data_IF_482703762473
#
_entry.id   IF_482703762473
#
_cell.length_a   1.000
_cell.length_b   1.000
_cell.length_c   1.000
_cell.angle_alpha   90.00
_cell.angle_beta   90.00
_cell.angle_gamma   90.00
#
_symmetry.space_group_name_H-M   'P 1'
#
loop_
_entity.id
_entity.type
_entity.pdbx_description
1 polymer ?
#
# COMPACT_ATOMS: atom_id res chain seq x y z
N UNK A 1 22.18 -0.55 -6.04
CA UNK A 1 20.87 -0.01 -6.34
C UNK A 1 20.22 -0.26 -7.63
N UNK A 2 21.54 -0.56 -8.87
CA UNK A 2 21.36 -0.69 -10.31
C UNK A 2 20.33 -2.31 -10.62
N UNK A 3 19.92 -2.87 -9.66
CA UNK A 3 19.13 -4.40 -9.73
C UNK A 3 18.30 -4.98 -8.81
N UNK A 4 18.09 -3.89 -8.23
CA UNK A 4 17.09 -3.95 -7.21
C UNK A 4 15.35 -3.99 -7.88
N UNK A 5 15.03 -3.06 -9.13
CA UNK A 5 14.25 -2.97 -9.72
C UNK A 5 13.95 -3.38 -11.01
N UNK A 6 14.72 -4.47 -11.36
CA UNK A 6 15.16 -5.47 -12.62
C UNK A 6 13.79 -6.23 -12.81
N UNK A 7 13.40 -6.80 -11.87
CA UNK A 7 11.96 -7.70 -12.12
C UNK A 7 10.69 -6.79 -12.43
N UNK A 8 10.66 -5.45 -11.60
CA UNK A 8 9.71 -4.77 -11.46
C UNK A 8 9.62 -3.91 -13.08
N UNK A 9 10.89 -3.46 -13.70
CA UNK A 9 11.08 -3.41 -15.07
C UNK A 9 10.51 -4.15 -15.96
N UNK A 10 10.86 -5.61 -16.30
CA UNK A 10 10.29 -6.57 -16.73
C UNK A 10 8.96 -7.22 -16.72
N UNK A 11 7.91 -6.67 -15.67
CA UNK A 11 6.39 -6.71 -15.30
C UNK A 11 5.61 -5.78 -15.31
N UNK A 12 6.36 -4.72 -15.18
CA UNK A 12 5.41 -3.20 -15.08
C UNK A 12 4.72 -2.61 -16.85
N UNK A 13 4.20 -2.01 -16.72
CA UNK A 13 3.16 -1.50 -17.85
C UNK A 13 2.96 0.17 -17.48
N UNK A 14 3.57 0.78 -18.80
CA UNK A 14 3.49 2.11 -18.64
C UNK A 14 2.12 2.77 -19.17
N UNK A 15 1.40 2.98 -18.40
CA UNK A 15 0.37 3.62 -18.59
C UNK A 15 -0.27 4.92 -19.04
N UNK A 16 0.91 5.79 -18.36
CA UNK A 16 1.32 7.16 -18.12
C UNK A 16 2.80 7.61 -18.15
N UNK A 17 2.55 8.40 -18.22
CA UNK A 17 4.18 9.33 -18.40
C UNK A 17 4.67 10.01 -17.24
N UNK A 18 3.77 10.32 -16.21
CA UNK A 18 3.92 11.05 -14.73
C UNK A 18 2.90 10.13 -13.87
N UNK A 19 3.28 9.72 -12.84
CA UNK A 19 3.13 8.98 -11.53
C UNK A 19 2.64 7.93 -12.23
N UNK A 20 3.43 7.14 -12.96
CA UNK A 20 2.51 5.61 -13.53
C UNK A 20 2.78 4.39 -12.30
N UNK A 21 1.70 4.14 -11.59
CA UNK A 21 1.82 3.31 -10.84
C UNK A 21 2.15 1.39 -11.14
N UNK A 22 2.56 1.32 -10.65
CA UNK A 22 2.77 -0.66 -10.28
C UNK A 22 2.34 -0.90 -8.23
N UNK A 23 1.45 -1.57 -8.68
CA UNK A 23 0.78 -1.98 -7.20
C UNK A 23 1.15 -3.69 -6.77
N UNK A 24 1.95 -3.89 -6.05
CA UNK A 24 1.95 -5.14 -5.15
C UNK A 24 1.23 -5.44 -4.03
N UNK A 25 0.53 -6.88 -3.74
CA UNK A 25 -0.75 -6.59 -2.75
C UNK A 25 0.47 -7.43 -1.69
N UNK A 26 -0.15 -7.96 -0.27
CA UNK A 26 0.55 -8.51 0.33
C UNK A 26 -0.74 -8.67 1.43
N UNK A 27 -0.88 -9.16 2.54
CA UNK A 27 -1.89 -9.29 3.59
C UNK A 27 -2.15 -8.25 4.50
N UNK A 28 -1.20 -7.23 4.54
CA UNK A 28 -1.77 -6.18 5.89
C UNK A 28 -0.64 -5.24 4.91
N UNK A 29 -0.29 -5.25 3.77
CA UNK A 29 0.32 -3.94 2.67
C UNK A 29 0.15 -3.96 1.65
N UNK A 30 0.56 -3.08 0.91
CA UNK A 30 0.21 -2.68 -0.39
C UNK A 30 1.77 -2.07 -0.72
N UNK A 31 2.44 -2.91 -1.21
CA UNK A 31 3.54 -1.77 -2.29
C UNK A 31 3.06 -0.93 -3.14
N UNK A 32 3.31 0.16 -3.74
CA UNK A 32 2.84 0.97 -5.15
C UNK A 32 4.64 1.55 -5.46
N UNK A 33 5.02 0.97 -6.57
CA UNK A 33 6.17 2.11 -7.14
C UNK A 33 5.42 2.63 -8.39
N UNK A 34 6.11 4.21 -7.92
CA UNK A 34 5.54 5.07 -8.84
C UNK A 34 6.67 5.34 -9.80
N UNK A 35 6.18 5.84 -11.31
CA UNK A 35 7.49 5.95 -12.00
C UNK A 35 6.93 7.34 -13.14
N UNK A 36 8.23 8.66 -13.13
CA UNK A 36 7.36 9.44 -13.99
C UNK A 36 8.94 9.59 -14.50
N UNK A 37 8.42 9.87 -15.84
CA UNK A 37 9.17 9.73 -17.40
C UNK A 37 9.06 11.29 -17.76
N UNK A 38 8.89 12.39 -17.39
CA UNK A 38 8.52 13.67 -17.92
C UNK A 38 8.82 14.36 -16.70
N UNK A 39 9.60 15.83 -17.23
CA UNK A 39 9.03 16.95 -16.27
C UNK A 39 7.87 16.67 -16.18
N UNK A 40 7.28 17.51 -14.87
CA UNK A 40 6.26 17.57 -14.37
C UNK A 40 6.09 18.31 -12.94
N UNK A 41 5.35 19.14 -13.08
CA UNK A 41 5.19 20.31 -11.85
C UNK A 41 3.66 20.12 -11.29
N UNK A 42 3.34 20.32 -9.84
CA UNK A 42 2.07 20.95 -9.18
C UNK A 42 1.21 19.33 -9.50
N UNK A 43 2.19 18.21 -9.26
CA UNK A 43 0.98 16.69 -8.96
C UNK A 43 0.60 16.92 -8.07
N UNK A 44 -0.57 16.50 -7.87
CA UNK A 44 -1.52 16.38 -6.55
C UNK A 44 -1.50 14.76 -6.42
N UNK A 45 -1.62 14.61 -5.04
CA UNK A 45 -1.20 12.99 -4.94
C UNK A 45 -1.53 12.59 -3.45
N UNK A 46 -2.65 11.99 -3.19
CA UNK A 46 -3.29 11.75 -1.59
C UNK A 46 -3.64 10.47 -1.55
N UNK A 47 -3.35 9.83 -0.40
CA UNK A 47 -3.57 8.51 0.54
C UNK A 47 -4.65 8.16 1.44
N UNK A 48 -4.98 7.13 1.56
CA UNK A 48 -6.34 7.50 2.72
C UNK A 48 -5.55 6.41 3.92
N UNK A 49 -4.70 6.26 3.76
CA UNK A 49 -3.73 5.57 4.65
C UNK A 49 -2.79 5.99 5.08
N UNK A 50 -1.91 5.94 6.28
CA UNK A 50 -0.74 6.40 6.16
C UNK A 50 0.27 5.92 5.37
N UNK A 51 1.47 6.41 4.49
CA UNK A 51 2.34 5.91 3.77
C UNK A 51 3.28 5.90 4.23
N UNK A 52 4.21 4.97 3.83
CA UNK A 52 6.09 5.34 3.78
C UNK A 52 6.52 5.56 2.75
N UNK A 53 6.71 6.65 1.94
CA UNK A 53 7.18 7.39 0.85
C UNK A 53 8.73 6.85 0.55
N UNK A 54 9.21 6.26 -0.07
CA UNK A 54 11.01 6.07 0.32
C UNK A 54 11.38 6.69 -1.62
N UNK A 55 12.36 7.38 -1.74
CA UNK A 55 13.39 7.98 -3.08
C UNK A 55 13.84 6.06 -3.45
N UNK A 56 13.18 5.95 -4.47
CA UNK A 56 14.47 5.03 -5.34
C UNK A 56 15.33 5.30 -6.24
N UNK A 57 15.64 6.12 -7.35
CA UNK A 57 15.95 7.03 -8.08
C UNK A 57 15.10 8.56 -8.63
N UNK A 58 16.22 9.19 -9.07
CA UNK A 58 15.75 10.79 -9.49
C UNK A 58 15.55 11.62 -8.11
N UNK A 59 14.78 12.86 -8.30
CA UNK A 59 14.42 13.88 -7.85
C UNK A 59 13.17 13.91 -7.58
N UNK A 60 12.93 14.69 -6.70
CA UNK A 60 11.34 15.37 -6.30
C UNK A 60 11.15 16.15 -5.25
N UNK A 61 10.76 17.49 -5.83
CA UNK A 61 10.28 18.38 -4.70
C UNK A 61 9.16 18.32 -4.22
N UNK A 62 8.99 18.06 -2.73
CA UNK A 62 7.80 18.01 -2.28
C UNK A 62 7.33 19.24 -1.37
N UNK A 63 6.01 19.88 -1.51
CA UNK A 63 5.18 20.65 -0.98
C UNK A 63 4.04 20.25 -0.29
N UNK A 64 4.57 20.03 1.33
CA UNK A 64 3.75 19.31 2.00
C UNK A 64 3.17 20.80 2.79
N UNK A 65 1.82 20.32 3.16
CA UNK A 65 1.22 21.56 4.39
C UNK A 65 2.06 21.57 5.48
N UNK A 66 2.61 22.45 6.19
CA UNK A 66 3.24 23.25 7.27
C UNK A 66 5.04 22.75 7.12
N UNK A 67 5.32 22.50 5.80
CA UNK A 67 6.83 22.66 5.76
C UNK A 67 7.09 23.05 4.67
N UNK A 68 8.33 23.97 4.86
CA UNK A 68 8.79 24.43 3.56
C UNK A 68 9.03 23.27 2.14
N UNK A 69 9.03 24.06 0.98
CA UNK A 69 9.56 23.04 -0.26
C UNK A 69 10.57 22.57 0.11
N UNK A 70 10.76 21.20 0.02
CA UNK A 70 12.32 20.41 -0.10
C UNK A 70 12.36 19.09 -1.09
N UNK A 71 13.68 19.09 -1.49
CA UNK A 71 14.36 17.85 -2.01
C UNK A 71 13.80 16.31 -1.42
N UNK A 72 13.12 15.67 -2.51
CA UNK A 72 13.22 14.72 -1.60
C UNK A 72 13.73 13.88 -2.49
N UNK A 73 15.40 12.83 -1.67
CA UNK A 73 15.91 12.32 -2.32
C UNK A 73 16.47 10.59 -2.49
N UNK A 74 16.98 9.90 -2.95
CA UNK A 74 17.37 8.61 -2.94
C UNK A 74 18.16 8.51 -1.58
N UNK A 75 17.60 7.82 -0.60
CA UNK A 75 17.59 7.05 0.89
C UNK A 75 17.02 8.00 2.09
N UNK A 76 16.39 8.61 1.20
CA UNK A 76 15.03 9.73 2.46
C UNK A 76 13.54 8.65 2.04
N UNK A 77 13.31 8.88 3.25
CA UNK A 77 11.94 8.29 3.47
C UNK A 77 10.70 9.78 3.90
N UNK A 78 9.72 10.16 3.51
CA UNK A 78 8.55 10.48 3.92
C UNK A 78 7.71 9.58 4.41
N UNK A 79 6.86 9.94 6.20
CA UNK A 79 5.86 9.46 6.03
C UNK A 79 4.70 10.25 6.32
N UNK A 80 3.62 10.02 5.47
CA UNK A 80 2.83 10.59 5.61
C UNK A 80 1.41 10.42 5.95
N UNK A 81 0.88 11.13 7.06
CA UNK A 81 -0.64 11.06 7.37
C UNK A 81 -1.93 10.09 6.24
N UNK A 82 -2.79 9.67 6.90
CA UNK A 82 -3.87 9.55 5.74
C UNK A 82 -4.66 11.09 5.35
N UNK A 83 -5.18 11.20 3.80
CA UNK A 83 -5.97 12.56 4.11
C UNK A 83 -4.63 13.40 3.79
N UNK A 84 -3.75 13.85 3.65
CA UNK A 84 -2.98 14.90 3.37
C UNK A 84 -2.42 14.55 2.15
N UNK A 85 -3.01 15.86 1.55
CA UNK A 85 -2.39 15.94 -0.06
C UNK A 85 -0.68 16.28 0.14
N UNK A 86 -0.24 15.40 -0.86
CA UNK A 86 1.05 16.33 -1.44
C UNK A 86 1.09 16.55 -2.55
N UNK A 87 1.41 18.07 -2.57
CA UNK A 87 2.25 18.52 -4.53
C UNK A 87 3.51 18.22 -4.25
N UNK A 88 3.69 17.91 -5.69
CA UNK A 88 5.20 17.09 -6.28
C UNK A 88 5.36 17.75 -7.21
N UNK A 89 6.49 18.40 -7.81
CA UNK A 89 7.09 18.31 -8.65
C UNK A 89 8.48 17.67 -8.98
N UNK A 90 8.53 17.22 -10.69
CA UNK A 90 9.23 16.30 -10.81
C UNK A 90 10.47 16.63 -12.08
N UNK A 91 11.72 17.49 -11.14
CA UNK A 91 12.68 18.65 -12.01
C UNK A 91 13.39 17.78 -12.74
N UNK A 92 13.74 16.64 -12.76
CA UNK A 92 14.37 16.07 -13.37
C UNK A 92 14.22 14.32 -14.02
N UNK A 93 12.83 14.42 -14.10
CA UNK A 93 12.96 12.98 -14.45
C UNK A 93 12.65 12.91 -16.57
N UNK A 94 13.04 12.07 -17.08
CA UNK A 94 12.95 11.43 -18.32
C UNK A 94 12.80 10.05 -18.64
N UNK A 95 12.82 10.01 -19.55
CA UNK A 95 12.40 8.77 -20.40
C UNK A 95 13.30 7.42 -19.84
N UNK A 96 14.72 7.88 -20.32
CA UNK A 96 15.81 6.77 -19.82
C UNK A 96 16.14 7.16 -18.57
N UNK A 97 16.07 8.05 -17.64
CA UNK A 97 16.61 8.07 -16.21
C UNK A 97 14.89 8.25 -15.60
N UNK A 98 13.63 7.68 -15.20
CA UNK A 98 12.52 8.21 -14.50
C UNK A 98 12.72 8.31 -13.24
N UNK A 99 12.50 8.96 -13.03
CA UNK A 99 12.08 9.51 -11.20
C UNK A 99 11.48 7.91 -10.63
N UNK A 100 12.05 7.57 -10.09
CA UNK A 100 11.13 6.41 -9.18
C UNK A 100 11.14 6.48 -7.41
N UNK A 101 9.84 6.18 -6.92
CA UNK A 101 9.37 6.12 -5.78
C UNK A 101 8.58 4.94 -5.44
N UNK A 102 8.75 4.95 -4.17
CA UNK A 102 8.16 3.80 -3.62
C UNK A 102 6.93 4.02 -2.71
N UNK A 103 5.27 3.97 -2.56
CA UNK A 103 5.07 3.94 -1.25
C UNK A 103 3.94 2.66 -0.75
N UNK A 104 4.69 2.54 0.22
CA UNK A 104 4.13 1.23 1.26
C UNK A 104 2.87 1.57 2.49
N UNK A 105 1.89 1.46 1.76
CA UNK A 105 1.04 1.36 2.22
C UNK A 105 0.55 0.55 3.67
N UNK A 106 0.32 0.28 4.20
CA UNK A 106 0.45 -0.09 6.11
C UNK A 106 -1.01 -0.90 6.72
N UNK A 107 -1.58 -1.28 6.75
CA UNK A 107 -2.79 -1.63 7.54
C UNK A 107 -3.10 -1.02 8.44
N UNK A 108 -4.05 -0.04 8.81
CA UNK A 108 -4.00 0.54 10.34
C UNK A 108 -3.80 -0.39 11.42
N UNK A 109 -4.46 -1.58 11.45
CA UNK A 109 -4.86 -2.36 12.32
C UNK A 109 -3.08 -2.82 12.83
N UNK A 110 -2.37 -3.26 11.66
CA UNK A 110 -1.07 -3.98 11.96
C UNK A 110 -0.16 -2.84 12.50
N UNK A 111 -0.11 -2.18 12.21
CA UNK A 111 0.24 -0.85 12.98
C UNK A 111 -0.07 -0.56 14.47
N UNK A 112 -1.24 -1.07 14.47
CA UNK A 112 -1.80 -0.88 16.24
C UNK A 112 -1.38 -1.99 16.58
N UNK A 113 -1.66 -2.99 16.05
CA UNK A 113 -0.59 -4.35 16.83
C UNK A 113 0.62 -4.34 17.08
N UNK A 114 1.48 -3.42 16.51
CA UNK A 114 2.68 -4.15 16.57
C UNK A 114 2.90 -2.59 17.97
N UNK A 115 2.86 -1.68 17.43
CA UNK A 115 2.84 -0.32 18.38
C UNK A 115 2.17 -1.22 19.87
N UNK A 116 1.24 -1.71 19.98
CA UNK A 116 0.84 -2.24 21.30
C UNK A 116 1.74 -3.08 22.38
N UNK A 117 2.43 -4.37 21.00
CA UNK A 117 3.79 -5.10 21.32
C UNK A 117 4.59 -4.39 21.82
N UNK A 118 5.13 -3.39 20.89
CA UNK A 118 6.79 -2.55 21.73
C UNK A 118 5.88 -1.66 22.73
N UNK A 119 4.75 -1.45 23.23
CA UNK A 119 4.46 -1.00 24.28
C UNK A 119 4.86 -1.43 25.36
N UNK A 120 4.06 -2.85 25.71
CA UNK A 120 3.92 -3.54 26.37
C UNK A 120 5.48 -4.07 26.66
N UNK A 121 6.19 -4.05 25.96
CA UNK A 121 7.92 -4.43 26.07
C UNK A 121 8.59 -3.02 26.65
N UNK A 122 8.31 -1.96 26.55
CA UNK A 122 8.99 -0.73 26.73
C UNK A 122 8.52 -0.03 28.46
N UNK A 123 7.09 -0.99 28.60
CA UNK A 123 6.41 -0.49 29.97
C UNK A 123 7.05 -1.10 30.57
N UNK A 124 7.80 -2.22 30.57
CA UNK A 124 8.51 -3.03 31.87
C UNK A 124 9.66 -2.58 31.97
N UNK A 125 10.30 -1.52 31.44
CA UNK A 125 11.64 -0.93 32.15
C UNK A 125 11.70 0.83 32.32
N UNK A 126 10.50 2.10 31.52
CA UNK A 126 10.80 3.19 31.86
C UNK A 126 9.17 3.48 32.13
N UNK A 127 8.57 4.07 33.56
CA UNK A 127 7.38 4.48 33.60
C UNK A 127 6.68 5.57 33.07
N UNK A 128 7.98 6.52 32.20
CA UNK A 128 7.57 8.22 32.10
C UNK A 128 7.38 8.54 30.55
N UNK A 129 6.68 7.72 29.20
CA UNK A 129 6.53 7.25 27.96
C UNK A 129 5.09 6.92 27.81
N UNK A 130 4.52 6.55 28.17
CA UNK A 130 2.45 6.65 27.32
C UNK A 130 2.49 7.08 26.00
N UNK A 131 2.40 6.53 25.24
CA UNK A 131 2.36 7.06 24.09
C UNK A 131 0.84 7.67 23.92
N UNK A 132 0.50 8.81 24.15
CA UNK A 132 -0.71 9.97 23.56
C UNK A 132 -0.40 10.02 21.93
N UNK A 133 -1.79 9.94 21.34
CA UNK A 133 -2.16 10.64 20.22
C UNK A 133 -2.19 11.92 20.20
N UNK A 134 -1.04 12.78 19.38
CA UNK A 134 -1.33 14.07 19.12
C UNK A 134 -0.86 14.41 17.45
N UNK A 135 -1.91 15.29 17.40
CA UNK A 135 -2.52 15.70 15.56
C UNK A 135 -1.35 15.44 14.75
N UNK A 136 -0.99 14.53 13.64
CA UNK A 136 0.00 14.06 12.49
C UNK A 136 0.13 14.90 11.68
N UNK A 137 1.55 14.93 12.29
CA UNK A 137 2.09 15.56 10.93
C UNK A 137 2.97 14.72 9.92
N UNK A 138 3.50 15.17 8.62
CA UNK A 138 3.99 14.56 7.82
C UNK A 138 5.41 14.76 8.33
N UNK A 139 6.44 13.73 8.38
CA UNK A 139 7.55 13.71 8.69
C UNK A 139 9.10 13.29 7.38
N UNK A 140 9.51 14.01 7.41
CA UNK A 140 10.91 13.72 5.95
C UNK A 140 11.95 13.33 7.17
N UNK A 141 12.46 12.32 6.34
CA UNK A 141 13.13 11.41 7.23
C UNK A 141 14.42 11.07 6.45
N UNK A 142 15.87 10.88 6.70
CA UNK A 142 16.71 10.63 6.07
C UNK A 142 17.23 8.88 6.87
N UNK A 143 17.54 8.10 6.17
CA UNK A 143 16.99 7.10 6.40
C UNK A 143 18.75 6.28 7.11
N UNK A 144 18.26 5.99 7.96
CA UNK A 144 19.61 4.79 8.67
C UNK A 144 19.37 3.68 7.81
N UNK A 145 20.61 3.33 7.69
CA UNK A 145 21.50 2.48 6.83
C UNK A 145 20.41 0.97 6.68
N UNK A 146 20.01 0.97 7.77
CA UNK A 146 19.34 -0.81 7.85
C UNK A 146 17.35 -0.12 7.46
N UNK A 147 17.49 0.45 7.64
CA UNK A 147 16.13 1.33 6.76
C UNK A 147 16.46 1.16 5.20
N UNK A 148 17.21 1.65 4.94
CA UNK A 148 17.21 1.45 3.15
C UNK A 148 17.60 -0.13 2.99
N UNK A 149 18.33 -0.79 3.59
CA UNK A 149 18.68 -2.39 3.73
C UNK A 149 16.81 -2.94 3.49
N UNK A 150 16.30 -2.69 4.66
CA UNK A 150 15.24 -3.06 4.97
C UNK A 150 13.91 -2.90 3.56
N UNK A 151 14.02 -1.63 3.04
CA UNK A 151 13.30 -1.19 2.23
C UNK A 151 13.70 -1.58 0.93
N UNK A 152 14.58 -2.00 0.33
CA UNK A 152 16.00 -2.98 -0.44
C UNK A 152 14.81 -4.78 -0.44
N UNK A 153 14.94 -4.75 0.94
CA UNK A 153 14.59 -6.76 0.85
C UNK A 153 13.22 -6.24 1.01
N UNK A 154 12.30 -5.39 1.23
CA UNK A 154 10.82 -5.80 1.19
C UNK A 154 10.35 -5.07 -0.40
N UNK A 155 11.55 -4.42 -0.96
CA UNK A 155 10.96 -4.46 -2.84
C UNK A 155 11.69 -5.78 -3.30
N UNK A 156 12.37 -6.27 -3.30
CA UNK A 156 12.82 -7.98 -3.86
C UNK A 156 11.60 -8.95 -3.34
N UNK A 157 11.29 -9.16 -1.97
CA UNK A 157 10.35 -9.81 -1.38
C UNK A 157 8.37 -9.57 -2.07
N UNK A 158 8.59 -8.28 -2.24
CA UNK A 158 7.17 -7.91 -2.80
C UNK A 158 6.87 -8.74 -4.41
N UNK A 159 7.84 -8.15 -5.10
CA UNK A 159 8.39 -8.42 -6.39
C UNK A 159 8.47 -10.22 -6.76
N UNK A 160 8.47 -10.40 -6.23
CA UNK A 160 9.01 -12.10 -5.60
C UNK A 160 7.96 -12.83 -5.31
N UNK A 161 7.83 -14.07 -6.77
CA UNK A 161 6.58 -14.89 -6.13
C UNK A 161 7.15 -16.13 -5.07
N UNK A 162 7.36 -16.44 -4.01
CA UNK A 162 7.86 -17.38 -3.28
C UNK A 162 7.08 -17.56 -2.38
N UNK A 163 7.17 -18.89 -1.52
CA UNK A 163 5.91 -19.28 -0.87
C UNK A 163 6.29 -18.66 0.39
N UNK A 164 6.97 -18.24 0.80
CA UNK A 164 7.12 -17.84 2.27
C UNK A 164 7.43 -16.14 2.23
N UNK A 165 6.87 -15.40 1.32
CA UNK A 165 6.41 -14.01 0.88
C UNK A 165 5.49 -13.10 1.50
N UNK A 166 4.77 -13.98 2.18
CA UNK A 166 3.40 -13.05 3.51
C UNK A 166 4.34 -13.30 4.63
N UNK A 167 4.72 -14.26 4.68
CA UNK A 167 5.68 -14.56 6.20
C UNK A 167 6.36 -13.25 5.96
N UNK A 168 7.63 -13.49 5.56
CA UNK A 168 8.71 -12.73 5.10
C UNK A 168 8.64 -11.18 5.17
N UNK A 169 7.45 -10.52 4.76
CA UNK A 169 6.72 -9.59 4.23
C UNK A 169 6.14 -8.89 5.66
N UNK A 170 5.56 -9.84 6.45
CA UNK A 170 5.02 -9.22 7.76
C UNK A 170 6.11 -9.27 8.66
N UNK A 171 6.83 -9.65 8.94
CA UNK A 171 7.67 -9.92 9.38
C UNK A 171 8.77 -8.78 9.28
N UNK A 172 9.07 -8.21 8.32
CA UNK A 172 9.67 -7.02 7.72
C UNK A 172 8.91 -5.64 8.13
N UNK A 173 7.81 -5.85 7.33
CA UNK A 173 6.92 -4.56 8.19
C UNK A 173 6.76 -4.80 9.14
N UNK A 174 6.79 -4.95 10.34
CA UNK A 174 7.14 -5.33 11.82
C UNK A 174 8.42 -4.39 12.30
N UNK A 175 9.18 -5.21 11.66
CA UNK A 175 10.63 -4.71 11.71
C UNK A 175 10.36 -3.21 11.46
N UNK A 176 10.27 -2.28 10.17
CA UNK A 176 10.15 -1.37 9.29
C UNK A 176 8.89 -0.40 10.73
N UNK A 177 7.99 -0.68 11.03
CA UNK A 177 7.03 0.35 12.36
C UNK A 177 7.53 0.55 13.50
N UNK A 178 8.65 -1.05 13.76
CA UNK A 178 9.16 -0.63 14.95
C UNK A 178 10.40 0.29 14.69
N UNK A 179 11.23 0.41 13.36
CA UNK A 179 12.18 1.38 13.10
C UNK A 179 11.66 2.74 13.48
N UNK A 180 10.26 2.69 12.81
CA UNK A 180 10.12 4.28 12.44
C UNK A 180 9.17 4.72 14.13
N UNK A 181 8.88 3.99 14.86
CA UNK A 181 8.48 4.37 15.80
C UNK A 181 9.35 4.98 16.86
N UNK A 182 10.80 4.44 16.68
CA UNK A 182 11.69 4.84 17.34
C UNK A 182 12.44 6.86 16.45
N UNK A 183 11.66 6.96 15.65
CA UNK A 183 12.11 7.96 15.14
C UNK A 183 10.87 9.01 15.23
N UNK A 184 10.91 10.54 14.66
CA UNK A 184 9.81 11.62 14.50
C UNK A 184 8.75 11.63 14.38
N UNK A 185 8.71 10.10 13.04
CA UNK A 185 7.53 9.67 12.49
C UNK A 185 7.05 9.00 13.40
N UNK A 186 6.79 8.48 14.80
CA UNK A 186 6.29 8.44 15.51
C UNK A 186 5.23 8.62 15.36
N UNK A 187 4.68 10.06 16.05
CA UNK A 187 3.52 10.85 16.08
C UNK A 187 2.61 10.41 15.07
N UNK A 188 2.88 10.92 13.71
CA UNK A 188 2.14 10.56 12.27
C UNK A 188 1.89 9.38 12.08
N UNK A 189 2.33 8.08 12.64
CA UNK A 189 1.89 6.36 12.22
C UNK A 189 0.97 6.45 13.12
N UNK A 190 0.92 6.88 14.66
CA UNK A 190 -0.05 6.41 15.45
C UNK A 190 -1.12 7.05 15.36
N UNK A 191 -1.63 8.10 14.62
CA UNK A 191 -2.34 9.23 14.50
C UNK A 191 -3.34 8.88 13.57
N UNK A 192 -2.71 8.39 12.56
CA UNK A 192 -3.97 8.21 11.60
C UNK A 192 -4.83 6.84 11.90
N UNK A 193 -4.78 5.79 13.01
CA UNK A 193 -5.44 5.26 13.14
C UNK A 193 -7.08 5.22 13.66
N UNK A 194 -7.01 6.56 13.85
CA UNK A 194 -8.94 7.40 14.32
C UNK A 194 -9.27 7.93 13.28
N UNK A 195 -8.62 8.66 12.57
CA UNK A 195 -8.75 9.40 11.05
C UNK A 195 -9.81 8.60 9.88
N UNK A 196 -8.55 7.42 10.00
CA UNK A 196 -8.76 6.12 8.54
C UNK A 196 -10.82 5.63 8.80
N UNK A 197 -11.11 5.76 10.27
CA UNK A 197 -12.59 5.06 10.51
C UNK A 197 -13.26 6.89 10.11
N UNK A 198 -13.23 7.38 10.18
CA UNK A 198 -14.20 8.84 10.04
C UNK A 198 -14.24 9.54 8.99
N UNK A 199 -13.53 8.91 8.12
CA UNK A 199 -13.59 9.64 6.19
C UNK A 199 -14.53 8.79 5.87
N UNK A 200 -15.65 9.38 4.55
CA UNK A 200 -16.39 9.05 3.53
C UNK A 200 -15.68 8.04 2.80
N UNK A 201 -14.38 7.87 2.37
CA UNK A 201 -13.60 7.10 1.81
C UNK A 201 -13.59 5.96 2.91
N UNK A 202 -13.14 6.26 4.05
CA UNK A 202 -12.59 5.34 4.82
C UNK A 202 -13.84 4.46 5.31
N UNK A 203 -15.22 4.96 5.52
CA UNK A 203 -16.16 4.15 5.63
C UNK A 203 -16.01 2.93 4.60
N UNK A 204 -16.32 3.58 3.09
CA UNK A 204 -16.37 2.86 2.34
C UNK A 204 -15.39 1.81 2.32
N UNK A 205 -14.41 2.10 2.20
CA UNK A 205 -13.26 0.86 2.27
C UNK A 205 -13.56 0.08 3.51
N UNK A 206 -14.25 0.17 4.71
CA UNK A 206 -14.35 -0.42 5.74
C UNK A 206 -15.96 -1.38 5.26
N UNK A 207 -16.72 -0.45 4.84
CA UNK A 207 -17.83 -1.61 4.20
C UNK A 207 -17.16 -2.17 2.81
N UNK A 208 -16.78 -2.00 2.29
CA UNK A 208 -16.18 -2.97 1.12
C UNK A 208 -15.52 -4.17 1.75
N UNK A 209 -14.56 -4.42 2.72
CA UNK A 209 -13.99 -5.44 3.63
C UNK A 209 -14.95 -6.19 4.61
N UNK A 210 -16.08 -5.36 5.20
CA UNK A 210 -16.81 -6.41 5.82
C UNK A 210 -17.90 -6.78 4.88
N UNK A 211 -18.22 -6.57 3.69
CA UNK A 211 -19.41 -7.19 3.03
C UNK A 211 -18.49 -7.72 1.20
N UNK A 212 -16.86 -7.80 1.49
CA UNK A 212 -16.55 -8.32 0.15
C UNK A 212 -17.43 -9.35 -0.49
N UNK A 213 -17.94 -10.38 0.02
CA UNK A 213 -18.73 -11.93 -0.70
C UNK A 213 -20.01 -11.34 -1.37
N UNK A 214 -20.34 -10.54 -0.76
CA UNK A 214 -22.02 -10.02 -1.22
C UNK A 214 -21.89 -9.20 -2.55
N UNK A 215 -22.47 -10.19 -3.51
CA UNK A 215 -23.07 -9.78 -5.18
C UNK A 215 -23.24 -8.54 -5.40
N UNK A 216 -23.85 -7.99 -4.60
CA UNK A 216 -25.03 -6.53 -4.76
C UNK A 216 -23.56 -5.39 -4.84
N UNK A 217 -22.60 -5.55 -4.42
CA UNK A 217 -21.22 -4.62 -4.19
C UNK A 217 -21.24 -4.16 -5.54
N UNK A 218 -21.42 -2.65 -5.59
CA UNK A 218 -21.35 -2.26 -7.30
C UNK A 218 -21.28 -0.78 -6.85
N UNK A 219 -20.82 0.26 -7.79
CA UNK A 219 -19.65 1.52 -7.91
C UNK A 219 -21.30 2.36 -7.50
N UNK A 220 -22.28 1.97 -7.53
CA UNK A 220 -23.31 2.97 -7.60
C UNK A 220 -23.73 2.73 -6.03
N UNK A 221 -24.05 1.70 -5.65
CA UNK A 221 -23.84 1.50 -3.98
C UNK A 221 -22.71 2.09 -3.26
N UNK A 222 -21.50 2.17 -3.56
CA UNK A 222 -20.83 2.52 -2.64
C UNK A 222 -20.22 4.18 -2.89
N UNK A 223 -20.79 4.48 -3.87
CA UNK A 223 -20.92 6.10 -4.31
C UNK A 223 -21.94 7.44 -3.24
N UNK A 224 -23.19 5.84 -3.41
CA UNK A 224 -24.27 6.09 -2.43
C UNK A 224 -23.75 6.20 -0.71
N UNK A 225 -23.17 5.16 -0.28
CA UNK A 225 -22.64 4.93 0.88
C UNK A 225 -21.59 6.52 1.16
N UNK A 226 -20.87 6.52 0.06
CA UNK A 226 -20.06 7.67 -0.06
C UNK A 226 -20.56 8.93 0.31
N UNK A 227 -22.39 9.14 0.12
CA UNK A 227 -22.77 10.38 -0.17
C UNK A 227 -22.00 11.03 -1.22
N UNK A 228 -21.71 10.56 -2.30
CA UNK A 228 -21.15 10.87 -3.41
C UNK A 228 -21.82 10.84 -4.64
N UNK A 229 -21.47 11.81 -5.59
CA UNK A 229 -22.32 11.33 -7.17
C UNK A 229 -21.19 9.98 -7.35
N UNK A 230 -21.82 8.94 -8.30
CA UNK A 230 -21.05 8.44 -9.03
C UNK A 230 -19.58 8.52 -9.83
N UNK A 231 -19.13 9.87 -10.53
CA UNK A 231 -18.16 10.52 -11.17
C UNK A 231 -17.09 10.92 -9.94
N UNK A 232 -18.01 11.71 -8.93
CA UNK A 232 -16.71 12.13 -7.88
C UNK A 232 -16.49 11.20 -7.09
N UNK A 233 -17.44 9.83 -6.76
CA UNK A 233 -16.84 9.04 -6.00
C UNK A 233 -15.68 8.54 -6.52
N UNK A 234 -15.75 8.35 -7.99
CA UNK A 234 -14.61 7.36 -8.54
C UNK A 234 -13.39 8.43 -8.60
N UNK A 235 -13.35 9.38 -8.66
CA UNK A 235 -12.36 10.51 -9.16
C UNK A 235 -11.87 10.60 -7.36
N UNK A 236 -12.83 10.25 -6.31
CA UNK A 236 -12.06 11.09 -5.10
C UNK A 236 -11.65 9.98 -4.59
N UNK A 237 -11.93 8.70 -4.84
CA UNK A 237 -11.38 7.36 -4.67
C UNK A 237 -9.87 6.78 -5.24
N UNK A 238 -10.07 7.24 -6.28
CA UNK A 238 -8.69 7.19 -7.07
C UNK A 238 -7.68 7.93 -6.48
N UNK A 239 -8.32 9.31 -6.12
CA UNK A 239 -7.08 10.00 -5.85
C UNK A 239 -5.99 9.59 -4.24
N UNK A 240 -7.59 9.31 -3.61
CA UNK A 240 -7.12 8.89 -2.36
C UNK A 240 -5.93 7.67 -2.18
N UNK A 241 -7.08 6.46 -2.76
CA UNK A 241 -6.31 5.51 -2.52
C UNK A 241 -5.22 4.89 -3.84
N UNK A 242 -4.78 5.46 -5.09
CA UNK A 242 -4.29 5.66 -5.68
C UNK A 242 -4.71 4.74 -6.76
N UNK A 243 -5.64 4.05 -6.40
CA UNK A 243 -6.32 2.84 -7.69
C UNK A 243 -8.22 2.85 -7.89
N UNK A 244 -8.33 3.20 -8.91
CA UNK A 244 -9.87 2.38 -9.10
C UNK A 244 -10.80 2.00 -7.67
N UNK A 245 -12.29 2.39 -7.89
CA UNK A 245 -12.63 1.52 -6.56
C UNK A 245 -12.89 -0.12 -7.41
N UNK A 246 -12.84 -0.69 -8.62
CA UNK A 246 -13.15 -1.65 -8.98
C UNK A 246 -12.01 -2.80 -8.51
N UNK A 247 -10.52 -2.32 -9.27
CA UNK A 247 -9.40 -2.36 -8.92
C UNK A 247 -9.36 -2.91 -7.45
N UNK A 248 -9.39 -2.01 -6.53
CA UNK A 248 -9.40 -2.45 -5.04
C UNK A 248 -10.09 -3.49 -4.50
N UNK A 249 -11.38 -3.48 -5.31
CA UNK A 249 -12.62 -4.64 -4.71
C UNK A 249 -11.76 -5.51 -5.51
N UNK A 250 -11.15 -5.50 -6.36
CA UNK A 250 -10.80 -6.99 -7.24
C UNK A 250 -9.67 -7.30 -5.98
N UNK A 251 -8.76 -6.35 -5.83
CA UNK A 251 -7.36 -6.84 -4.76
C UNK A 251 -8.28 -7.40 -3.85
N UNK A 252 -8.78 -7.01 -2.86
CA UNK A 252 -9.22 -7.84 -1.59
C UNK A 252 -10.12 -8.88 -1.88
N UNK A 253 -10.69 -9.23 -2.91
CA UNK A 253 -11.11 -10.18 -2.97
C UNK A 253 -10.33 -11.23 -3.33
N UNK A 254 -8.98 -11.09 -4.22
CA UNK A 254 -8.07 -11.96 -4.44
C UNK A 254 -7.15 -12.40 -2.98
N UNK A 255 -7.08 -11.17 -2.40
CA UNK A 255 -6.53 -11.41 -1.16
C UNK A 255 -7.22 -12.42 -0.86
N UNK A 256 -8.57 -12.31 0.01
CA UNK A 256 -9.58 -13.15 0.43
C UNK A 256 -9.64 -14.68 -0.07
N UNK A 257 -9.73 -14.92 -1.63
CA UNK A 257 -9.30 -15.80 -2.33
C UNK A 257 -7.98 -16.74 -1.98
N UNK A 258 -7.15 -16.02 -1.94
CA UNK A 258 -5.88 -16.86 -1.56
C UNK A 258 -5.96 -17.48 0.06
N UNK A 259 -6.81 -16.81 0.86
CA UNK A 259 -6.66 -16.98 2.63
C UNK A 259 -7.44 -18.19 2.66
N UNK A 260 -8.70 -18.59 1.65
CA UNK A 260 -9.35 -19.47 0.94
C UNK A 260 -8.34 -20.90 0.93
N UNK A 261 -7.30 -20.64 -0.39
CA UNK A 261 -6.79 -21.83 -0.96
C UNK A 261 -5.59 -21.66 0.22
N UNK A 262 -5.42 -21.42 1.40
CA UNK A 262 -4.62 -21.46 2.17
C UNK A 262 -5.27 -22.47 3.29
N UNK A 263 -6.19 -22.55 3.53
CA UNK A 263 -7.65 -22.52 4.69
C UNK A 263 -7.75 -24.38 4.31
N UNK A 264 -8.22 -24.53 2.73
CA UNK A 264 -8.88 -25.17 2.49
C UNK A 264 -8.39 -25.69 0.73
N UNK A 265 -6.94 -26.94 0.96
CA UNK A 265 -6.43 -26.95 -0.13
C UNK A 265 -6.90 -27.83 -1.09
N UNK A 266 -8.20 -28.56 -0.87
CA UNK A 266 -9.70 -28.93 -1.38
C UNK A 266 -10.10 -28.73 -2.40
N UNK A 267 -10.98 -27.25 -1.94
CA UNK A 267 -11.48 -26.67 -2.44
C UNK A 267 -10.89 -26.30 -4.04
N UNK A 268 -12.20 -26.82 -4.84
CA UNK A 268 -12.44 -26.14 -6.42
C UNK A 268 -12.12 -24.49 -6.64
N UNK A 269 -11.14 -24.46 -8.13
CA UNK A 269 -11.17 -23.03 -8.17
C UNK A 269 -12.60 -22.60 -8.82
N UNK A 270 -13.37 -22.76 -9.08
CA UNK A 270 -14.59 -22.52 -9.39
C UNK A 270 -15.44 -22.07 -8.14
N UNK A 271 -15.42 -22.99 -6.87
CA UNK A 271 -15.82 -22.86 -5.33
C UNK A 271 -15.13 -21.19 -5.21
N UNK A 272 -13.64 -21.14 -5.21
CA UNK A 272 -12.88 -19.94 -3.95
C UNK A 272 -13.35 -18.94 -4.91
N UNK A 273 -13.47 -18.68 -6.58
CA UNK A 273 -13.95 -17.74 -6.86
C UNK A 273 -15.14 -16.96 -6.69
N UNK A 274 -15.76 -17.95 -6.67
CA UNK A 274 -17.93 -17.47 -6.20
C UNK A 274 -17.40 -17.48 -4.55
N UNK A 275 -17.03 -18.32 -3.65
CA UNK A 275 -16.64 -17.76 -2.10
C UNK A 275 -16.17 -16.45 -1.98
N UNK A 276 -15.30 -16.04 -2.45
CA UNK A 276 -14.28 -14.95 -3.00
C UNK A 276 -15.01 -13.66 -3.30
N UNK A 277 -16.46 -14.07 -3.93
CA UNK A 277 -17.45 -12.72 -4.08
C UNK A 277 -17.21 -12.48 -5.66
N UNK A 278 -16.42 -13.39 -6.53
CA UNK A 278 -16.84 -13.22 -7.91
C UNK A 278 -17.71 -13.97 -8.70
N UNK A 279 -18.70 -13.16 -9.57
CA UNK A 279 -19.77 -13.77 -10.35
C UNK A 279 -19.45 -14.58 -11.74
N UNK A 280 -18.17 -14.25 -12.12
CA UNK A 280 -17.27 -15.23 -12.66
C UNK A 280 -16.41 -15.73 -12.67
N UNK A 281 -15.85 -16.92 -12.71
CA UNK A 281 -14.55 -17.49 -13.07
C UNK A 281 -13.57 -17.29 -13.78
N UNK A 282 -13.93 -17.22 -15.38
CA UNK A 282 -12.74 -16.23 -16.24
C UNK A 282 -12.65 -14.94 -15.75
N UNK A 283 -13.15 -14.12 -15.32
CA UNK A 283 -12.84 -13.05 -14.70
C UNK A 283 -12.17 -12.86 -13.94
N UNK A 284 -12.47 -13.87 -12.27
CA UNK A 284 -11.66 -14.41 -11.73
C UNK A 284 -9.94 -14.82 -11.75
N UNK A 285 -9.85 -15.51 -12.84
CA UNK A 285 -8.85 -16.01 -13.35
C UNK A 285 -8.01 -15.05 -13.79
N UNK A 286 -8.31 -14.33 -14.47
CA UNK A 286 -7.61 -13.06 -15.43
C UNK A 286 -7.13 -12.05 -13.89
N UNK A 287 -8.17 -11.87 -13.41
CA UNK A 287 -7.82 -10.81 -12.14
C UNK A 287 -6.86 -11.65 -10.92
N UNK A 288 -6.80 -12.35 -10.78
CA UNK A 288 -5.99 -13.43 -10.03
C UNK A 288 -4.32 -13.00 -11.03
N UNK A 289 -4.68 -13.51 -12.48
CA UNK A 289 -3.23 -13.73 -12.83
C UNK A 289 -3.06 -12.15 -13.13
N UNK A 290 -3.86 -11.52 -13.22
CA UNK A 290 -2.86 -9.88 -13.59
C UNK A 290 -2.16 -9.22 -11.99
N UNK A 291 -2.97 -9.78 -10.66
CA UNK A 291 -2.71 -9.62 -9.06
C UNK A 291 -1.44 -9.79 -8.77
N UNK A 292 -1.12 -11.87 -9.18
CA UNK A 292 -0.63 -12.89 -8.44
C UNK A 292 0.50 -13.31 -9.84
N UNK A 293 0.67 -12.39 -10.76
CA UNK A 293 1.22 -12.95 -11.48
C UNK A 293 1.44 -14.49 -12.21
N UNK A 294 0.71 -15.20 -11.68
CA UNK A 294 0.33 -16.63 -11.94
C UNK A 294 -0.96 -17.02 -11.74
N UNK A 295 -1.28 -18.22 -12.30
CA UNK A 295 -2.87 -18.46 -11.94
C UNK A 295 -3.55 -19.16 -10.78
N UNK A 296 -4.84 -18.93 -10.67
CA UNK A 296 -5.09 -19.59 -9.24
C UNK A 296 -4.64 -21.30 -9.09
N UNK A 297 -4.38 -21.81 -10.14
CA UNK A 297 -4.48 -23.21 -10.14
C UNK A 297 -2.83 -23.39 -9.66
N UNK A 298 -1.81 -22.61 -10.90
CA UNK A 298 -0.41 -22.86 -10.46
C UNK A 298 -0.19 -22.18 -8.91
N UNK A 299 -0.91 -21.12 -8.12
CA UNK A 299 -0.65 -21.18 -6.89
C UNK A 299 -1.11 -22.13 -5.99
N UNK A 300 -2.42 -22.72 -5.84
CA UNK A 300 -2.68 -23.76 -5.56
C UNK A 300 -2.08 -25.00 -5.31
N UNK A 301 -1.63 -25.27 -6.48
CA UNK A 301 -0.16 -26.45 -6.38
C UNK A 301 1.11 -25.91 -5.57
N UNK A 302 1.87 -24.88 -5.59
CA UNK A 302 2.74 -24.42 -4.67
C UNK A 302 2.04 -24.46 -3.67
N UNK A 303 0.98 -23.78 -3.38
CA UNK A 303 0.90 -24.63 -1.37
C UNK A 303 1.00 -26.01 -1.39
N UNK A 304 0.72 -26.67 -2.27
CA UNK A 304 0.66 -28.51 -1.63
C UNK A 304 2.13 -29.16 -1.84
N UNK A 305 3.35 -27.89 -2.14
CA UNK A 305 4.35 -28.85 -2.38
C UNK A 305 5.16 -28.44 -1.20
N UNK A 306 4.72 -28.24 0.28
CA UNK A 306 4.96 -28.56 1.23
C UNK A 306 4.39 -29.32 2.33
#
# INVERSE_FOLDING_TARGET
MSNLLSRHKSTRKIYTLVENRTTYNAAYSELNIFETHKVADEVSLTFDFPVIASMLTGKKVMHLNEMSPFDFLPGESVVMPAHQEMVIDFPVATLEAPTQCLALGIDPEKIHEVAYRFNEKISLNDEKEVWTLEEGLASHLTNQIEVNYLIERLVDTFTKNTMSKDVLLDLMIQELIVRLLQTKAKQTILNDLQMFSDTRIGYVVKFIRENLTDKNINIDLLAEKAYMSTSSFHKKFKNTLGISPIDFINSEKIKFAKKLMKRNKKMLISEIAYKSGFNNVSYFNRQFKKLEFMTPQQFKISLQSY
#
